data_IF_669125818676
#
_entry.id   IF_669125818676
#
_cell.length_a   1.000
_cell.length_b   1.000
_cell.length_c   1.000
_cell.angle_alpha   90.00
_cell.angle_beta   90.00
_cell.angle_gamma   90.00
#
_symmetry.space_group_name_H-M   'P 1'
#
loop_
_entity.id
_entity.type
_entity.pdbx_description
1 polymer ?
#
# COMPACT_ATOMS: atom_id res chain seq x y z
N UNK A 1 1.65 2.55 -28.26
CA UNK A 1 1.92 1.70 -27.51
C UNK A 1 2.52 2.74 -26.21
N UNK A 2 2.17 3.44 -25.32
CA UNK A 2 2.48 4.59 -24.42
C UNK A 2 3.80 3.38 -23.70
N UNK A 3 5.07 4.10 -23.64
CA UNK A 3 5.62 3.71 -22.96
C UNK A 3 5.47 4.14 -21.40
N UNK A 4 5.27 3.19 -20.33
CA UNK A 4 4.89 3.46 -18.87
C UNK A 4 5.85 3.36 -18.44
N UNK A 5 7.09 4.08 -18.92
CA UNK A 5 8.43 4.00 -17.81
C UNK A 5 9.10 5.83 -17.57
N UNK A 6 7.56 6.55 -17.45
CA UNK A 6 7.75 8.17 -17.53
C UNK A 6 7.08 8.68 -16.66
N UNK A 7 6.27 7.80 -15.70
CA UNK A 7 5.37 8.23 -14.96
C UNK A 7 5.19 7.51 -13.35
N UNK A 8 5.37 8.10 -12.40
CA UNK A 8 6.02 8.01 -11.29
C UNK A 8 4.60 7.40 -10.71
N UNK A 9 3.87 8.52 -10.34
CA UNK A 9 2.42 8.29 -10.00
C UNK A 9 1.37 8.74 -10.56
N UNK A 10 0.21 7.77 -10.77
CA UNK A 10 -0.64 8.49 -11.62
C UNK A 10 -2.12 8.55 -10.85
N UNK A 11 -2.50 9.86 -10.62
CA UNK A 11 -3.87 9.99 -10.20
C UNK A 11 -5.16 9.64 -10.65
N UNK A 12 -5.91 8.53 -9.58
CA UNK A 12 -7.00 7.73 -10.47
C UNK A 12 -8.71 8.68 -10.46
N UNK A 13 -8.38 9.44 -9.19
CA UNK A 13 -9.59 10.31 -8.57
C UNK A 13 -9.57 11.32 -8.09
N UNK A 14 -9.97 12.42 -8.48
CA UNK A 14 -9.58 13.95 -8.19
C UNK A 14 -8.70 14.64 -8.11
N UNK A 15 -8.34 15.80 -8.23
CA UNK A 15 -7.29 16.47 -8.29
C UNK A 15 -5.85 16.52 -7.42
N UNK A 16 -4.86 16.30 -7.38
CA UNK A 16 -3.69 16.39 -6.30
C UNK A 16 -2.62 17.58 -7.37
N UNK A 17 -2.69 18.47 -5.97
CA UNK A 17 -2.21 19.65 -6.05
C UNK A 17 -0.40 19.15 -6.11
N UNK A 18 0.25 20.06 -7.24
CA UNK A 18 1.54 19.52 -7.07
C UNK A 18 2.43 19.35 -5.98
N UNK A 19 2.09 20.23 -5.20
CA UNK A 19 2.65 20.08 -3.51
C UNK A 19 2.52 18.60 -3.20
N UNK A 20 0.99 17.92 -3.34
CA UNK A 20 1.05 16.89 -2.84
C UNK A 20 1.37 15.48 -3.22
N UNK A 21 1.60 15.30 -4.67
CA UNK A 21 2.37 14.78 -5.48
C UNK A 21 4.24 14.97 -5.30
N UNK A 22 4.54 16.16 -5.23
CA UNK A 22 5.94 16.34 -4.68
C UNK A 22 6.17 15.37 -3.23
N UNK A 23 5.05 16.33 -2.25
CA UNK A 23 4.94 14.88 -1.01
C UNK A 23 5.27 13.68 -1.11
N UNK A 24 4.14 12.56 -1.52
CA UNK A 24 4.35 11.63 -2.08
C UNK A 24 5.86 10.99 -2.56
N UNK A 25 6.02 11.74 -3.63
CA UNK A 25 7.28 11.24 -3.94
C UNK A 25 8.46 11.53 -3.08
N UNK A 26 8.81 12.29 -2.57
CA UNK A 26 9.47 12.53 -1.75
C UNK A 26 10.08 11.08 -0.34
N UNK A 27 8.48 10.94 0.31
CA UNK A 27 8.31 9.90 1.35
C UNK A 27 8.64 8.76 0.52
N UNK A 28 8.32 8.27 -0.62
CA UNK A 28 8.42 7.03 -1.44
C UNK A 28 9.54 6.90 -1.73
N UNK A 29 11.07 8.27 -2.19
CA UNK A 29 11.86 8.13 -2.29
C UNK A 29 12.99 7.69 -1.24
N UNK A 30 12.93 8.50 0.18
CA UNK A 30 13.28 8.55 1.37
C UNK A 30 12.65 6.81 1.94
N UNK A 31 11.51 6.24 1.73
CA UNK A 31 11.08 5.22 1.96
C UNK A 31 12.76 4.21 0.94
N UNK A 32 12.45 4.61 0.08
CA UNK A 32 13.34 3.30 -0.41
C UNK A 32 14.80 3.34 -0.68
N UNK A 33 15.21 4.85 -0.24
CA UNK A 33 16.60 5.10 0.16
C UNK A 33 16.81 4.64 1.91
N UNK A 34 15.80 4.02 2.75
CA UNK A 34 16.50 3.81 3.95
C UNK A 34 16.52 2.42 3.99
N UNK A 35 17.74 2.53 4.41
CA UNK A 35 18.18 0.71 4.51
C UNK A 35 17.84 0.29 5.95
N UNK A 36 17.20 -1.02 5.70
CA UNK A 36 16.61 -1.46 6.90
C UNK A 36 17.64 -1.16 7.73
N UNK A 37 17.71 -1.08 8.94
CA UNK A 37 18.53 -0.81 10.08
C UNK A 37 18.00 -2.55 10.77
N UNK A 38 18.75 -3.19 10.90
CA UNK A 38 18.66 -4.82 11.25
C UNK A 38 18.06 -4.47 12.31
N UNK A 39 16.84 -4.78 11.86
CA UNK A 39 15.74 -5.24 13.21
C UNK A 39 15.43 -6.21 13.30
N UNK A 40 17.17 -6.56 14.45
CA UNK A 40 17.01 -7.75 15.24
C UNK A 40 15.80 -8.91 14.89
N UNK A 41 15.67 -10.10 14.30
CA UNK A 41 14.90 -11.18 14.33
C UNK A 41 13.49 -10.62 14.89
N UNK A 42 12.55 -9.77 14.14
CA UNK A 42 11.45 -8.79 14.75
C UNK A 42 10.51 -9.88 13.90
N UNK A 43 9.64 -10.27 14.46
CA UNK A 43 8.52 -11.43 13.95
C UNK A 43 7.98 -11.21 12.86
N UNK A 44 7.94 -12.15 11.81
CA UNK A 44 7.88 -12.43 10.47
C UNK A 44 6.61 -11.45 10.31
N UNK A 45 6.84 -10.28 9.67
CA UNK A 45 5.86 -9.09 9.05
C UNK A 45 4.50 -9.95 8.82
N UNK A 46 3.25 -9.19 9.69
CA UNK A 46 2.31 -9.66 9.45
C UNK A 46 1.59 -9.01 8.04
N UNK A 47 1.90 -10.29 6.90
CA UNK A 47 1.97 -10.14 5.72
C UNK A 47 0.18 -9.70 6.20
N UNK A 48 -0.05 -8.31 5.68
CA UNK A 48 -1.59 -8.11 5.53
C UNK A 48 -2.52 -9.37 5.13
N UNK A 49 -3.35 -9.90 5.61
CA UNK A 49 -3.62 -10.60 5.32
C UNK A 49 -5.13 -10.65 4.80
N UNK A 50 -4.18 -10.03 2.92
CA UNK A 50 -5.26 -10.20 2.22
C UNK A 50 -6.01 -12.01 2.16
N UNK A 51 -7.14 -11.45 2.26
CA UNK A 51 -8.35 -12.27 2.53
C UNK A 51 -8.99 -13.35 1.37
N UNK A 52 -8.32 -14.28 1.16
CA UNK A 52 -8.96 -14.90 -0.11
C UNK A 52 -10.64 -15.17 -0.50
N UNK A 53 -11.17 -13.95 -0.72
CA UNK A 53 -13.00 -13.78 -0.46
C UNK A 53 -13.33 -15.15 -1.43
N UNK A 54 -13.16 -15.24 -2.29
CA UNK A 54 -13.19 -16.77 -2.79
C UNK A 54 -13.35 -17.98 -2.00
N UNK A 55 -12.81 -17.77 -0.50
CA UNK A 55 -12.65 -19.16 0.57
C UNK A 55 -13.13 -18.49 1.69
N UNK A 56 -13.50 -16.90 1.68
CA UNK A 56 -14.58 -16.87 2.67
C UNK A 56 -16.11 -17.22 2.79
N UNK A 57 -17.04 -17.40 3.87
CA UNK A 57 -18.59 -17.35 3.49
C UNK A 57 -18.76 -16.51 3.06
N UNK A 58 -19.39 -16.20 2.29
CA UNK A 58 -19.97 -15.04 1.56
C UNK A 58 -21.24 -13.95 2.07
N UNK A 59 -21.77 -14.75 2.97
CA UNK A 59 -22.42 -14.25 4.20
C UNK A 59 -22.07 -14.43 5.75
N UNK A 60 -21.29 -13.22 6.35
CA UNK A 60 -21.23 -13.49 7.51
C UNK A 60 -22.12 -12.43 8.43
N UNK A 61 -22.67 -12.75 9.64
CA UNK A 61 -23.97 -12.31 10.29
C UNK A 61 -23.38 -10.87 10.84
N UNK A 62 -24.67 -10.25 10.80
CA UNK A 62 -23.91 -8.48 10.88
C UNK A 62 -23.53 -8.17 12.47
N UNK A 63 -23.48 -9.25 13.04
CA UNK A 63 -22.60 -8.83 14.00
C UNK A 63 -21.29 -9.54 14.15
N UNK A 64 -20.74 -9.87 13.54
CA UNK A 64 -20.15 -10.60 13.83
C UNK A 64 -18.45 -9.52 13.00
N UNK A 65 -18.23 -8.89 13.32
CA UNK A 65 -16.88 -7.05 13.63
C UNK A 65 -16.20 -7.67 14.07
N UNK A 66 -15.27 -8.83 14.94
CA UNK A 66 -14.13 -9.18 15.54
C UNK A 66 -14.13 -10.03 14.95
N UNK A 67 -13.15 -9.82 13.58
CA UNK A 67 -11.96 -11.37 13.50
C UNK A 67 -10.92 -10.40 12.89
#
# INVERSE_FOLDING_TARGET
>A
MSNATDTLLRVEKGNAEPEELAAITAILLARAAATPEDSSVGAPRSQAGWRRLERTPGFRAPHSWQG
#
